data_IF_367564869135
#
_entry.id   IF_367564869135
#
_cell.length_a   1.000
_cell.length_b   1.000
_cell.length_c   1.000
_cell.angle_alpha   90.00
_cell.angle_beta   90.00
_cell.angle_gamma   90.00
#
_symmetry.space_group_name_H-M   'P 1'
#
loop_
_entity.id
_entity.type
_entity.pdbx_description
1 polymer ?
#
# COMPACT_ATOMS: atom_id res chain seq x y z
N UNK A 1 0.38 44.30 -15.00
CA UNK A 1 2.33 44.16 -14.64
C UNK A 1 2.19 44.80 -13.24
N UNK A 2 2.34 44.10 -12.25
CA UNK A 2 2.90 45.35 -10.93
C UNK A 2 3.79 44.48 -10.54
N UNK A 3 4.23 46.00 -9.47
CA UNK A 3 6.09 45.33 -9.25
C UNK A 3 6.20 44.65 -7.70
N UNK A 4 6.65 43.56 -7.86
CA UNK A 4 7.16 42.49 -6.70
C UNK A 4 7.37 42.94 -5.62
N UNK A 5 8.22 44.22 -5.69
CA UNK A 5 8.47 44.65 -4.38
C UNK A 5 7.58 45.94 -3.64
N UNK A 6 6.61 46.31 -4.58
CA UNK A 6 4.88 47.00 -4.06
C UNK A 6 3.74 46.10 -3.46
N UNK A 7 3.82 45.84 -2.05
CA UNK A 7 3.25 44.80 -1.54
C UNK A 7 1.94 45.67 -1.16
N UNK A 8 1.36 46.87 -1.79
CA UNK A 8 0.03 47.03 -1.42
C UNK A 8 -0.48 47.46 -3.18
N UNK A 9 0.36 46.85 -3.87
CA UNK A 9 0.64 46.76 -5.37
C UNK A 9 0.06 45.10 -5.70
N UNK A 10 0.43 44.31 -5.09
CA UNK A 10 -0.06 42.98 -5.11
C UNK A 10 -0.75 42.87 -4.39
N UNK A 11 -1.32 43.32 -3.53
CA UNK A 11 -2.34 42.92 -2.62
C UNK A 11 -3.57 43.11 -3.79
N UNK A 12 -3.95 44.48 -4.29
CA UNK A 12 -4.69 45.08 -5.04
C UNK A 12 -4.48 43.86 -6.68
N UNK A 13 -3.63 43.89 -7.04
CA UNK A 13 -3.53 42.75 -8.26
C UNK A 13 -4.25 41.80 -7.79
N UNK A 14 -4.01 41.26 -6.71
CA UNK A 14 -4.34 39.82 -5.63
C UNK A 14 -5.64 39.36 -5.87
N UNK A 15 -6.44 40.53 -5.79
CA UNK A 15 -7.98 41.02 -4.96
C UNK A 15 -8.92 40.86 -7.09
N UNK A 16 -8.19 41.47 -7.46
CA UNK A 16 -8.55 41.73 -9.14
C UNK A 16 -8.31 40.68 -10.30
N UNK A 17 -7.35 39.66 -9.38
CA UNK A 17 -7.17 38.07 -10.45
C UNK A 17 -8.11 37.23 -9.76
N UNK A 18 -8.34 37.07 -8.64
CA UNK A 18 -9.09 36.20 -7.56
C UNK A 18 -10.27 36.70 -8.46
N UNK A 19 -10.71 37.80 -8.27
CA UNK A 19 -12.12 38.38 -9.32
C UNK A 19 -12.79 38.15 -10.51
N UNK A 20 -11.54 37.83 -11.55
CA UNK A 20 -11.53 37.42 -12.57
C UNK A 20 -11.20 36.13 -12.80
N UNK A 21 -10.79 35.21 -11.76
CA UNK A 21 -11.09 33.71 -11.77
C UNK A 21 -12.66 33.51 -11.33
N UNK A 22 -13.53 34.26 -10.24
CA UNK A 22 -14.24 33.86 -9.77
C UNK A 22 -15.63 34.13 -11.05
N UNK A 23 -15.41 35.17 -11.53
CA UNK A 23 -16.17 35.39 -12.92
C UNK A 23 -16.34 34.33 -14.03
N UNK A 24 -14.62 34.02 -14.50
CA UNK A 24 -14.35 33.48 -15.97
C UNK A 24 -14.65 31.97 -15.52
N UNK A 25 -14.50 31.32 -14.54
CA UNK A 25 -14.35 30.11 -14.18
C UNK A 25 -13.30 29.32 -14.93
N UNK A 26 -13.33 28.41 -15.42
CA UNK A 26 -12.63 27.80 -16.52
C UNK A 26 -11.89 28.42 -17.23
N UNK A 27 -13.05 29.47 -18.08
CA UNK A 27 -12.70 30.07 -19.55
C UNK A 27 -11.24 31.12 -19.53
N UNK A 28 -11.17 30.89 -18.20
CA UNK A 28 -9.82 31.69 -17.59
C UNK A 28 -8.40 32.03 -18.21
N UNK A 29 -8.06 32.89 -18.37
CA UNK A 29 -6.62 32.71 -19.26
C UNK A 29 -5.71 32.10 -18.07
N UNK A 30 -5.12 31.30 -18.79
CA UNK A 30 -3.74 30.19 -18.15
C UNK A 30 -2.75 31.66 -17.39
N UNK A 31 -2.76 32.54 -17.65
CA UNK A 31 -1.68 33.80 -17.32
C UNK A 31 -2.54 34.62 -16.28
N UNK A 32 -3.89 34.40 -16.41
CA UNK A 32 -3.94 34.92 -15.24
C UNK A 32 -4.09 34.39 -13.91
N UNK A 33 -4.57 33.17 -14.40
CA UNK A 33 -4.16 32.00 -13.41
C UNK A 33 -2.63 31.72 -12.79
N UNK A 34 -1.58 31.86 -13.67
CA UNK A 34 -0.17 31.95 -13.07
C UNK A 34 -0.33 33.29 -12.15
N UNK A 35 -0.43 34.48 -12.57
CA UNK A 35 -0.02 35.70 -12.02
C UNK A 35 -0.72 35.75 -11.07
N UNK A 36 -2.08 35.17 -10.06
CA UNK A 36 -3.04 34.84 -9.37
C UNK A 36 -2.16 34.05 -8.20
N UNK A 37 -1.58 32.90 -8.44
CA UNK A 37 -1.09 31.83 -7.40
C UNK A 37 0.62 32.74 -7.30
N UNK A 38 1.65 33.26 -8.78
CA UNK A 38 1.77 34.09 -7.89
C UNK A 38 2.54 35.32 -7.07
N UNK A 39 1.04 36.06 -7.22
CA UNK A 39 0.67 36.98 -6.44
C UNK A 39 0.25 36.85 -4.69
N UNK A 40 -0.58 35.44 -4.83
CA UNK A 40 -0.47 34.72 -3.42
C UNK A 40 0.70 33.97 -2.82
N UNK A 41 1.56 33.57 -3.55
CA UNK A 41 2.78 33.57 -2.54
C UNK A 41 3.93 34.61 -2.54
N UNK A 42 4.00 35.40 -2.80
CA UNK A 42 4.15 37.38 -2.62
C UNK A 42 3.82 37.88 -1.56
N UNK A 43 2.50 36.88 -1.22
CA UNK A 43 1.36 38.10 -0.12
C UNK A 43 1.80 37.19 1.15
N UNK A 44 1.86 35.53 0.79
CA UNK A 44 2.24 34.85 1.87
C UNK A 44 3.58 34.82 2.08
N UNK A 45 4.56 35.08 1.82
CA UNK A 45 5.82 35.39 2.48
C UNK A 45 6.29 36.72 2.85
N UNK A 46 4.99 37.36 2.40
CA UNK A 46 5.12 38.79 3.57
C UNK A 46 4.30 38.47 4.66
N UNK A 47 3.74 37.44 4.98
CA UNK A 47 2.70 37.17 6.16
C UNK A 47 1.77 37.79 6.14
N UNK A 48 1.11 38.37 4.94
CA UNK A 48 -0.32 39.08 4.91
C UNK A 48 -1.91 38.19 4.15
N UNK A 49 -0.75 36.85 3.92
CA UNK A 49 -1.77 35.99 4.02
C UNK A 49 -1.36 34.04 4.44
N UNK A 50 -2.26 33.54 4.69
CA UNK A 50 -1.60 32.59 5.82
C UNK A 50 -1.58 31.46 4.90
N UNK A 51 -0.75 29.92 5.66
CA UNK A 51 -0.88 28.75 4.69
C UNK A 51 -2.31 28.77 4.04
N UNK A 52 -3.12 28.78 5.12
CA UNK A 52 -4.42 28.37 4.90
C UNK A 52 -4.93 28.97 3.63
N UNK A 53 -4.75 30.08 3.32
CA UNK A 53 -5.21 30.96 1.89
C UNK A 53 -4.56 30.80 0.62
N UNK A 54 -3.19 30.17 1.45
CA UNK A 54 -2.34 30.14 -0.04
C UNK A 54 -2.85 28.77 -0.73
N UNK A 55 -3.25 27.59 0.40
CA UNK A 55 -3.74 26.47 -0.24
C UNK A 55 -4.68 26.74 -0.83
N UNK A 56 -5.92 27.48 -0.19
CA UNK A 56 -7.38 27.79 -1.09
C UNK A 56 -7.17 28.30 -1.97
N UNK A 57 -6.67 29.09 -2.28
CA UNK A 57 -5.72 29.95 -3.98
C UNK A 57 -5.38 28.63 -4.73
N UNK A 58 -4.62 27.90 -4.37
CA UNK A 58 -3.76 26.45 -4.91
C UNK A 58 -4.77 25.90 -5.29
N UNK A 59 -6.09 25.30 -4.58
CA UNK A 59 -7.22 24.73 -4.94
C UNK A 59 -8.11 25.11 -5.59
N UNK A 60 -8.23 26.45 -5.77
CA UNK A 60 -9.05 27.12 -6.77
C UNK A 60 -8.27 26.96 -8.30
N UNK A 61 -7.56 27.19 -7.97
CA UNK A 61 -7.17 27.10 -9.52
C UNK A 61 -7.10 25.82 -10.49
N UNK A 62 -6.39 24.94 -9.18
CA UNK A 62 -6.52 23.46 -9.92
C UNK A 62 -7.51 22.42 -10.38
N UNK A 63 -8.36 23.25 -9.00
CA UNK A 63 -9.71 22.78 -9.57
C UNK A 63 -10.22 23.45 -11.10
N UNK A 64 -10.12 24.48 -11.49
CA UNK A 64 -10.46 25.23 -12.70
C UNK A 64 -9.92 25.19 -13.57
N UNK A 65 -8.84 24.07 -13.60
CA UNK A 65 -7.67 23.50 -15.08
C UNK A 65 -7.84 22.44 -14.95
N UNK A 66 -8.68 21.67 -14.16
CA UNK A 66 -8.96 19.95 -13.99
C UNK A 66 -10.59 19.81 -14.71
N UNK A 67 -11.31 21.02 -14.21
CA UNK A 67 -12.85 20.62 -14.80
C UNK A 67 -13.26 20.82 -16.26
N UNK A 68 -11.83 20.93 -17.17
CA UNK A 68 -11.78 20.57 -18.44
C UNK A 68 -11.53 19.16 -19.17
N UNK A 69 -12.94 18.78 -19.52
CA UNK A 69 -12.32 17.12 -20.63
C UNK A 69 -11.71 17.85 -22.16
N UNK A 70 -10.42 16.89 -22.26
CA UNK A 70 -9.74 16.99 -22.95
C UNK A 70 -8.47 18.28 -22.92
N UNK A 71 -8.49 18.22 -21.85
CA UNK A 71 -7.41 19.55 -21.32
C UNK A 71 -6.44 19.94 -22.34
N UNK A 72 -6.10 20.98 -22.68
CA UNK A 72 -5.30 21.25 -23.83
C UNK A 72 -3.19 21.04 -23.15
N UNK A 73 -2.60 20.95 -24.00
CA UNK A 73 -1.24 20.40 -23.72
C UNK A 73 -0.70 21.88 -23.09
N UNK A 74 -1.61 23.00 -23.45
CA UNK A 74 -1.13 24.33 -22.19
C UNK A 74 -1.29 24.51 -21.07
N UNK A 75 -2.89 23.82 -20.68
CA UNK A 75 -3.50 23.51 -19.72
C UNK A 75 -2.30 22.46 -18.45
N UNK A 76 -2.16 21.65 -19.24
CA UNK A 76 -1.47 20.95 -18.17
C UNK A 76 -0.13 21.37 -17.99
N UNK A 77 0.91 21.95 -18.83
CA UNK A 77 1.80 22.98 -18.88
C UNK A 77 1.91 24.16 -17.47
N UNK A 78 0.63 24.50 -17.42
CA UNK A 78 0.18 25.57 -16.44
C UNK A 78 0.45 25.45 -15.06
N UNK A 79 -0.38 23.57 -14.94
CA UNK A 79 -0.39 22.99 -13.62
C UNK A 79 0.83 22.96 -13.54
N UNK A 80 1.19 22.21 -13.89
CA UNK A 80 2.66 21.31 -13.52
C UNK A 80 3.74 22.89 -13.02
N UNK A 81 3.78 24.18 -13.76
CA UNK A 81 3.83 25.41 -13.40
C UNK A 81 3.74 25.56 -12.00
N UNK A 82 2.53 25.56 -11.77
CA UNK A 82 1.78 25.86 -10.58
C UNK A 82 2.24 25.18 -9.51
N UNK A 83 2.22 23.84 -9.86
CA UNK A 83 2.31 22.82 -8.55
C UNK A 83 4.25 22.76 -8.59
N UNK A 84 4.81 23.00 -9.44
CA UNK A 84 6.27 23.58 -9.31
C UNK A 84 6.51 24.73 -7.97
N UNK A 85 5.34 25.85 -8.61
CA UNK A 85 5.48 26.88 -7.73
C UNK A 85 5.97 26.89 -6.40
N UNK A 86 4.61 26.04 -5.84
CA UNK A 86 3.59 25.77 -4.65
C UNK A 86 4.90 24.89 -4.03
N UNK A 87 4.82 23.63 -4.65
CA UNK A 87 6.04 22.52 -3.82
C UNK A 87 7.10 23.39 -3.31
N UNK A 88 7.90 24.43 -4.42
CA UNK A 88 9.26 25.35 -3.70
C UNK A 88 8.92 26.01 -2.50
N UNK A 89 7.81 26.49 -2.29
CA UNK A 89 7.33 27.60 -1.10
C UNK A 89 7.16 26.66 0.06
N UNK A 90 7.60 25.00 -0.23
CA UNK A 90 6.91 24.41 1.05
C UNK A 90 5.54 24.08 1.79
N UNK A 91 4.55 25.14 0.68
CA UNK A 91 3.22 25.29 1.33
C UNK A 91 2.35 23.76 1.40
N UNK A 92 2.80 22.93 0.48
CA UNK A 92 1.75 21.51 0.57
C UNK A 92 2.77 20.71 1.93
N UNK A 93 2.97 21.29 3.05
CA UNK A 93 3.39 20.69 3.85
C UNK A 93 2.28 20.01 4.75
N UNK A 94 2.51 18.35 5.42
CA UNK A 94 1.37 17.80 5.73
C UNK A 94 0.69 18.47 7.23
N UNK A 95 1.52 19.04 7.82
CA UNK A 95 0.59 20.08 8.84
C UNK A 95 -0.10 21.18 8.18
N UNK A 96 0.19 21.91 7.27
CA UNK A 96 -0.63 23.20 6.59
C UNK A 96 -1.56 22.10 5.58
N UNK A 97 -1.46 20.80 5.00
CA UNK A 97 -2.70 19.91 4.29
C UNK A 97 -3.80 19.96 5.35
N UNK A 98 -3.14 19.12 6.78
CA UNK A 98 -3.77 18.94 8.03
C UNK A 98 -4.96 20.18 8.85
N UNK A 99 -4.32 21.17 8.89
CA UNK A 99 -4.82 22.21 8.80
C UNK A 99 -5.97 22.87 7.99
N UNK A 100 -5.33 22.65 6.53
CA UNK A 100 -6.44 23.18 5.74
C UNK A 100 -7.76 22.15 5.46
N UNK A 101 -7.79 20.69 5.04
CA UNK A 101 -8.50 19.91 5.54
C UNK A 101 -9.43 19.29 6.76
N UNK A 102 -8.34 19.78 8.22
CA UNK A 102 -9.62 19.03 9.24
C UNK A 102 -10.89 19.58 9.38
N UNK A 103 -11.02 21.09 9.15
CA UNK A 103 -12.41 21.48 9.34
C UNK A 103 -13.18 21.02 8.64
N UNK A 104 -12.71 20.84 6.75
CA UNK A 104 -13.90 20.71 6.07
C UNK A 104 -14.03 18.90 6.11
N UNK A 105 -12.92 18.09 6.65
CA UNK A 105 -13.17 16.70 6.83
C UNK A 105 -14.39 16.68 7.86
N UNK A 106 -14.28 17.24 8.81
CA UNK A 106 -15.24 17.00 10.18
C UNK A 106 -16.29 17.47 9.75
N UNK A 107 -16.77 18.13 9.25
CA UNK A 107 -18.19 19.10 8.47
C UNK A 107 -18.53 18.16 7.49
N UNK A 108 -17.88 17.84 6.53
CA UNK A 108 -18.61 16.94 5.25
C UNK A 108 -17.26 15.59 4.87
N UNK A 109 -17.27 14.52 6.01
CA UNK A 109 -16.55 13.80 5.49
C UNK A 109 -17.50 12.17 4.81
N UNK A 110 -18.27 12.92 4.53
CA UNK A 110 -19.08 11.67 4.01
C UNK A 110 -19.59 12.29 2.19
N UNK A 111 -18.73 13.19 2.00
CA UNK A 111 -18.66 13.80 1.07
C UNK A 111 -17.53 12.93 -0.18
N UNK A 112 -17.60 12.43 -1.13
CA UNK A 112 -16.64 11.30 -1.90
C UNK A 112 -15.76 12.71 -2.45
N UNK A 113 -16.72 13.90 -3.10
CA UNK A 113 -15.43 14.41 -3.86
C UNK A 113 -14.14 14.86 -3.18
N UNK A 114 -14.88 15.87 -1.66
CA UNK A 114 -13.81 16.17 -0.52
C UNK A 114 -12.95 15.07 -0.30
N UNK A 115 -13.34 13.87 -0.12
CA UNK A 115 -12.21 12.51 0.61
C UNK A 115 -11.26 12.55 -0.50
N UNK A 116 -11.59 12.40 -1.97
CA UNK A 116 -10.87 12.25 -3.31
C UNK A 116 -10.16 13.46 -3.45
N UNK A 117 -10.65 14.37 -3.04
CA UNK A 117 -9.40 15.54 -3.27
C UNK A 117 -8.47 15.61 -2.16
N UNK A 118 -8.98 15.06 -0.72
CA UNK A 118 -8.07 15.34 0.20
C UNK A 118 -6.67 14.21 0.09
N UNK A 119 -7.51 12.95 -0.36
CA UNK A 119 -6.31 11.55 -0.93
C UNK A 119 -5.18 12.01 -1.89
N UNK A 120 -5.98 12.93 -3.11
CA UNK A 120 -4.90 13.42 -4.14
C UNK A 120 -4.28 14.28 -3.64
N UNK A 121 -4.60 15.06 -2.88
CA UNK A 121 -3.47 16.55 -2.65
C UNK A 121 -2.49 15.90 -1.56
N UNK A 122 -2.84 14.83 -0.31
CA UNK A 122 -1.64 14.28 0.61
C UNK A 122 -1.10 13.05 -0.47
N UNK A 123 -1.49 12.74 -1.12
CA UNK A 123 -0.80 12.03 -2.29
C UNK A 123 0.41 12.87 -2.97
N UNK A 124 0.05 13.60 -3.64
CA UNK A 124 0.70 14.65 -4.50
C UNK A 124 1.67 15.36 -3.77
N UNK A 125 1.66 15.71 -2.26
CA UNK A 125 2.59 16.18 -1.08
C UNK A 125 3.42 15.16 -0.34
N UNK A 126 3.31 14.22 -0.86
CA UNK A 126 4.15 12.69 -0.12
C UNK A 126 3.55 12.70 0.96
N UNK A 127 2.20 12.94 2.05
CA UNK A 127 1.91 12.76 3.01
C UNK A 127 0.70 11.22 3.44
N UNK A 128 0.96 10.86 2.70
CA UNK A 128 0.34 9.73 3.09
C UNK A 128 0.22 8.78 3.97
N UNK A 129 1.06 9.48 5.43
CA UNK A 129 1.05 8.89 6.70
C UNK A 129 0.50 9.59 7.56
N UNK A 130 -0.42 10.97 7.11
CA UNK A 130 -1.31 11.76 8.11
C UNK A 130 -2.56 10.69 7.88
N UNK A 131 -2.97 11.15 9.95
CA UNK A 131 -4.14 10.66 10.16
C UNK A 131 -5.26 10.98 9.14
N UNK A 132 -5.32 11.88 8.42
CA UNK A 132 -6.47 12.65 8.12
C UNK A 132 -6.18 11.99 6.42
N UNK A 133 -5.12 11.55 5.79
CA UNK A 133 -5.43 10.84 4.83
C UNK A 133 -5.43 9.30 4.87
N UNK A 134 -5.10 8.75 6.20
CA UNK A 134 -5.88 7.50 6.53
C UNK A 134 -7.15 7.62 6.78
N UNK A 135 -7.91 8.58 7.65
CA UNK A 135 -9.00 8.69 7.27
C UNK A 135 -9.94 8.66 5.90
N UNK A 136 -9.81 9.48 5.36
CA UNK A 136 -10.36 10.00 4.17
C UNK A 136 -10.62 8.75 3.27
N UNK A 137 -9.19 7.94 3.15
CA UNK A 137 -9.42 6.69 2.68
C UNK A 137 -9.92 5.74 3.29
N UNK A 138 -10.27 5.56 4.32
CA UNK A 138 -10.92 4.36 5.24
C UNK A 138 -12.88 5.12 4.62
N UNK A 139 -12.77 6.27 4.90
CA UNK A 139 -14.04 6.60 4.32
C UNK A 139 -14.49 6.23 3.14
N UNK A 140 -13.47 6.70 1.95
CA UNK A 140 -14.19 6.70 0.74
C UNK A 140 -14.22 5.02 0.53
N UNK A 141 -13.32 4.13 1.30
CA UNK A 141 -13.75 2.85 1.17
C UNK A 141 -15.05 2.28 1.22
N UNK A 142 -15.17 2.75 2.82
CA UNK A 142 -16.91 2.93 3.28
C UNK A 142 -17.86 3.18 2.17
N UNK A 143 -17.59 3.78 1.19
CA UNK A 143 -18.80 4.26 0.50
C UNK A 143 -18.84 3.70 -0.96
N UNK A 144 -17.94 3.53 -1.17
CA UNK A 144 -17.54 2.59 -2.54
C UNK A 144 -16.61 1.05 -2.47
N UNK A 145 -17.09 0.28 -1.75
CA UNK A 145 -16.06 -0.40 -1.67
C UNK A 145 -15.55 -1.21 -2.77
N UNK A 146 -13.52 -1.48 -2.96
CA UNK A 146 -13.26 -2.07 -4.28
C UNK A 146 -12.55 -2.72 -3.83
N UNK A 147 -11.86 -3.86 -4.52
CA UNK A 147 -10.83 -4.89 -3.98
C UNK A 147 -9.39 -4.14 -4.27
N UNK A 148 -9.45 -3.49 -5.69
CA UNK A 148 -8.17 -1.91 -5.72
C UNK A 148 -7.99 -1.19 -4.11
N UNK A 149 -9.27 -0.52 -3.87
CA UNK A 149 -9.06 0.47 -2.50
C UNK A 149 -8.88 -0.44 -2.15
N UNK A 150 -9.57 -1.33 -1.26
CA UNK A 150 -8.78 -2.85 0.20
C UNK A 150 -7.47 -2.88 -0.22
N UNK A 151 -6.81 -3.37 -1.25
CA UNK A 151 -5.35 -3.45 -1.51
C UNK A 151 -4.54 -2.32 -1.23
N UNK A 152 -4.85 -0.95 -1.33
CA UNK A 152 -4.49 0.44 -1.21
C UNK A 152 -4.07 0.30 0.29
N UNK A 153 -5.35 0.26 0.89
CA UNK A 153 -5.24 0.12 2.23
C UNK A 153 -4.53 -0.60 3.08
N UNK A 154 -4.70 -1.81 2.78
CA UNK A 154 -3.84 -2.37 3.01
C UNK A 154 -2.31 -2.06 2.98
N UNK A 155 -2.04 -1.81 2.21
CA UNK A 155 -0.45 -1.32 1.69
C UNK A 155 -0.16 -0.41 2.91
N UNK A 156 -1.03 0.86 2.71
CA UNK A 156 -0.82 1.74 3.65
C UNK A 156 -0.44 1.40 5.57
N UNK A 157 -1.73 0.58 5.79
CA UNK A 157 -1.26 -0.11 7.22
C UNK A 157 -0.46 -0.65 7.05
N UNK A 158 0.00 -1.82 6.37
CA UNK A 158 1.61 -2.26 6.63
C UNK A 158 2.54 -1.16 6.70
N UNK A 159 2.68 0.41 5.51
CA UNK A 159 3.50 0.83 6.04
C UNK A 159 3.32 1.60 7.15
N UNK A 160 2.00 1.43 8.34
CA UNK A 160 2.37 1.79 9.25
C UNK A 160 2.34 0.97 10.79
N UNK A 161 2.94 0.04 10.23
CA UNK A 161 2.55 -0.84 10.74
C UNK A 161 1.47 -1.46 11.87
N UNK A 162 0.62 -1.53 11.16
CA UNK A 162 -0.84 -2.08 12.26
C UNK A 162 -0.74 -3.45 11.19
N UNK A 163 -0.49 -4.07 11.03
CA UNK A 163 -0.62 -5.38 10.58
C UNK A 163 -1.73 -6.40 10.78
N UNK A 164 -2.88 -6.33 11.70
CA UNK A 164 -4.15 -6.17 12.19
C UNK A 164 -4.94 -5.70 11.11
N UNK A 165 -4.81 -4.36 10.88
CA UNK A 165 -6.08 -3.70 9.74
C UNK A 165 -5.45 -4.12 8.38
N UNK A 166 -4.16 -4.19 8.25
CA UNK A 166 -3.66 -4.63 6.74
C UNK A 166 -3.93 -5.93 5.86
N UNK A 167 -3.87 -6.96 7.35
CA UNK A 167 -4.48 -8.32 6.85
C UNK A 167 -6.06 -8.15 7.14
N UNK A 168 -6.81 -7.35 7.45
CA UNK A 168 -8.40 -6.93 6.98
C UNK A 168 -8.31 -6.70 6.19
N UNK A 169 -7.70 -5.83 5.59
CA UNK A 169 -8.13 -4.79 4.03
C UNK A 169 -7.58 -5.99 3.02
N UNK A 170 -6.61 -6.60 3.17
CA UNK A 170 -6.15 -7.77 2.70
C UNK A 170 -6.85 -8.66 2.00
N UNK A 171 -7.61 -9.22 3.34
CA UNK A 171 -8.81 -10.24 2.93
C UNK A 171 -9.96 -9.49 2.38
N UNK A 172 -10.44 -8.00 2.12
CA UNK A 172 -11.69 -7.63 1.95
C UNK A 172 -10.90 -7.20 -0.45
N UNK A 173 -9.85 -6.87 -0.47
CA UNK A 173 -9.39 -7.49 -1.21
C UNK A 173 -9.45 -8.55 -2.39
N UNK A 174 -9.32 -9.68 -1.64
CA UNK A 174 -9.64 -11.29 -2.48
C UNK A 174 -10.99 -11.22 -2.46
N UNK A 175 -11.95 -10.85 -1.55
CA UNK A 175 -13.25 -11.43 -2.16
C UNK A 175 -13.54 -11.31 -3.12
N UNK A 176 -13.61 -10.63 -4.09
CA UNK A 176 -13.49 -10.38 -5.82
C UNK A 176 -13.19 -11.84 -6.19
N UNK A 177 -14.13 -12.79 -6.87
CA UNK A 177 -13.90 -13.77 -7.55
C UNK A 177 -13.38 -13.72 -8.54
N UNK A 178 -13.61 -12.36 -9.96
CA UNK A 178 -13.43 -12.09 -10.76
C UNK A 178 -12.04 -11.71 -11.13
N UNK A 179 -10.99 -11.37 -10.00
CA UNK A 179 -9.58 -11.11 -10.07
C UNK A 179 -9.03 -11.73 -11.10
N UNK A 180 -8.17 -11.24 -12.02
CA UNK A 180 -7.16 -11.68 -12.41
C UNK A 180 -6.22 -12.77 -11.72
N UNK A 181 -6.00 -14.12 -12.01
CA UNK A 181 -5.75 -14.78 -11.24
C UNK A 181 -4.39 -14.83 -10.73
N UNK A 182 -3.35 -13.71 -11.72
CA UNK A 182 -2.60 -13.35 -11.31
C UNK A 182 -2.39 -12.43 -10.16
N UNK A 183 -2.61 -11.28 -9.97
CA UNK A 183 -3.60 -10.45 -8.83
C UNK A 183 -3.92 -10.76 -7.87
N UNK A 184 -5.00 -11.94 -7.91
CA UNK A 184 -5.25 -13.04 -6.73
C UNK A 184 -4.30 -13.71 -6.19
N UNK A 185 -3.25 -14.18 -7.02
CA UNK A 185 -2.03 -14.99 -6.70
C UNK A 185 -1.09 -14.01 -5.89
N UNK A 186 -1.01 -12.73 -5.90
CA UNK A 186 0.14 -12.17 -5.64
C UNK A 186 -0.91 -10.98 -3.98
N UNK A 187 -1.74 -11.61 -4.01
CA UNK A 187 -2.19 -10.24 -2.91
C UNK A 187 -2.56 -11.70 -1.83
N UNK A 188 -2.89 -12.95 -2.43
CA UNK A 188 -3.24 -14.42 -1.10
C UNK A 188 -1.50 -14.08 -0.78
N UNK A 189 -0.83 -13.69 -1.57
CA UNK A 189 0.77 -13.90 -1.21
C UNK A 189 1.05 -12.89 -0.32
N UNK A 190 0.87 -11.89 -0.24
CA UNK A 190 0.87 -10.65 0.44
C UNK A 190 0.24 -11.17 2.57
N UNK A 191 -1.03 -11.87 1.82
CA UNK A 191 -2.16 -11.88 3.27
C UNK A 191 -1.22 -13.06 3.99
N UNK A 192 -0.87 -14.43 3.19
CA UNK A 192 0.28 -15.01 4.01
C UNK A 192 1.25 -14.43 4.63
N UNK A 193 2.51 -13.31 3.96
CA UNK A 193 3.21 -13.00 4.54
C UNK A 193 2.69 -11.90 5.86
N UNK A 194 1.55 -11.28 5.81
CA UNK A 194 1.31 -10.14 7.13
C UNK A 194 0.11 -11.26 8.08
N UNK A 195 -0.46 -12.24 7.86
CA UNK A 195 -0.63 -12.91 8.81
C UNK A 195 0.37 -14.14 9.50
N UNK A 196 1.33 -14.27 8.61
CA UNK A 196 3.02 -15.07 9.19
C UNK A 196 3.02 -13.41 10.52
N UNK A 197 3.54 -12.82 10.03
CA UNK A 197 3.67 -11.39 10.93
C UNK A 197 3.11 -11.02 12.44
N UNK A 198 1.66 -11.62 12.15
CA UNK A 198 0.94 -11.26 13.32
C UNK A 198 0.67 -12.73 14.09
N UNK A 199 1.20 -13.57 13.78
CA UNK A 199 1.03 -15.09 14.45
C UNK A 199 -0.20 -15.76 14.11
N UNK A 200 -0.84 -15.74 13.15
CA UNK A 200 -1.43 -16.84 12.54
C UNK A 200 -1.40 -17.43 11.42
N UNK A 201 -0.15 -18.33 12.06
CA UNK A 201 0.45 -19.61 10.91
C UNK A 201 -0.70 -20.04 10.15
N UNK A 202 -1.66 -20.58 11.11
CA UNK A 202 -2.38 -21.93 10.30
C UNK A 202 -3.08 -21.01 9.33
N UNK A 203 -3.77 -19.63 9.02
CA UNK A 203 -4.33 -18.80 8.26
C UNK A 203 -3.55 -18.49 6.88
N UNK A 204 -2.24 -18.16 7.52
CA UNK A 204 -1.44 -18.08 6.01
C UNK A 204 -0.57 -19.42 5.33
N UNK A 205 -1.01 -20.51 6.17
CA UNK A 205 -0.89 -21.65 5.44
C UNK A 205 -1.79 -21.74 4.05
N UNK A 206 -2.70 -21.60 4.44
CA UNK A 206 -4.16 -21.58 3.33
C UNK A 206 -4.19 -20.25 2.64
N UNK A 207 -3.56 -18.92 2.71
CA UNK A 207 -3.19 -18.10 2.03
C UNK A 207 -2.64 -18.33 1.14
N UNK A 208 -1.15 -19.36 1.59
CA UNK A 208 0.07 -19.06 0.79
C UNK A 208 -0.45 -20.59 -0.20
N UNK A 209 -1.48 -21.51 0.02
CA UNK A 209 -1.85 -22.28 -0.76
C UNK A 209 -3.37 -21.61 -2.09
N UNK A 210 -3.40 -20.96 -1.38
CA UNK A 210 -4.59 -20.00 -2.16
C UNK A 210 -3.17 -19.43 -3.51
N UNK A 211 -2.59 -18.76 -3.28
CA UNK A 211 -1.71 -17.89 -4.01
C UNK A 211 -1.17 -19.12 -4.81
N UNK A 212 -0.47 -20.27 -4.39
CA UNK A 212 -0.28 -21.32 -5.24
C UNK A 212 -1.03 -21.88 -6.10
N UNK A 213 -2.38 -22.08 -5.75
CA UNK A 213 -3.54 -22.69 -6.39
C UNK A 213 -3.72 -21.59 -7.60
N UNK A 214 -3.93 -20.51 -7.37
CA UNK A 214 -3.88 -19.48 -8.51
C UNK A 214 -2.78 -19.51 -9.81
N UNK A 215 -1.58 -19.35 -9.08
CA UNK A 215 -0.55 -19.39 -9.72
C UNK A 215 0.37 -20.06 -9.50
N UNK A 216 0.40 -21.82 -10.12
CA UNK A 216 1.40 -22.82 -9.78
C UNK A 216 3.61 -22.92 -10.43
N UNK A 217 3.40 -21.76 -10.77
CA UNK A 217 4.79 -21.32 -11.22
C UNK A 217 5.05 -20.16 -10.01
N UNK A 218 4.85 -19.45 -8.68
CA UNK A 218 5.02 -18.36 -8.26
C UNK A 218 5.86 -18.95 -6.82
N UNK A 219 6.78 -18.65 -7.37
CA UNK A 219 8.27 -19.50 -6.69
C UNK A 219 7.67 -18.57 -5.09
N UNK A 220 7.88 -17.52 -4.89
CA UNK A 220 7.92 -16.59 -3.54
C UNK A 220 6.49 -17.43 -2.58
N UNK A 221 5.65 -17.93 -3.62
CA UNK A 221 4.11 -18.88 -2.45
C UNK A 221 4.46 -19.93 -2.32
N UNK A 222 5.33 -20.70 -2.59
CA UNK A 222 5.89 -22.14 -2.28
C UNK A 222 7.11 -21.82 -1.07
N UNK A 223 7.65 -20.73 -1.01
CA UNK A 223 8.83 -19.90 -0.18
C UNK A 223 7.52 -19.51 1.22
N UNK A 224 6.74 -18.78 1.02
CA UNK A 224 6.15 -18.44 2.11
C UNK A 224 5.20 -19.48 2.88
N UNK A 225 4.81 -20.86 1.67
CA UNK A 225 4.16 -21.98 2.59
C UNK A 225 5.08 -23.34 3.04
N UNK A 226 6.39 -22.84 3.00
CA UNK A 226 7.09 -23.45 3.51
C UNK A 226 8.21 -22.75 4.55
N UNK A 227 8.00 -21.46 5.08
CA UNK A 227 8.33 -20.64 6.16
C UNK A 227 7.03 -21.12 6.86
N UNK A 228 5.57 -20.97 6.39
CA UNK A 228 4.68 -20.83 7.29
C UNK A 228 4.60 -22.10 8.15
N UNK A 229 4.73 -23.37 7.18
CA UNK A 229 4.66 -24.56 7.98
C UNK A 229 5.77 -24.58 9.20
N UNK A 230 7.24 -24.22 8.56
CA UNK A 230 8.16 -23.93 10.14
C UNK A 230 7.79 -23.06 11.35
N UNK A 231 6.83 -22.42 10.84
CA UNK A 231 6.10 -21.44 12.08
C UNK A 231 4.86 -21.85 13.03
N UNK A 232 4.21 -22.64 12.37
CA UNK A 232 3.19 -23.42 12.40
C UNK A 232 3.59 -25.16 13.19
N UNK A 233 4.47 -24.94 13.46
CA UNK A 233 5.36 -26.11 13.80
C UNK A 233 4.86 -26.42 15.31
N UNK A 234 4.80 -25.36 15.95
CA UNK A 234 4.64 -25.54 17.64
C UNK A 234 3.58 -25.58 17.99
N UNK A 235 1.97 -25.69 16.61
CA UNK A 235 1.09 -25.98 16.70
C UNK A 235 0.69 -27.62 17.02
N UNK A 236 1.89 -28.31 16.52
CA UNK A 236 1.68 -29.56 16.48
C UNK A 236 1.71 -29.89 17.97
N UNK A 237 2.21 -31.76 17.93
CA UNK A 237 2.58 -32.57 19.35
C UNK A 237 3.86 -32.41 19.77
N UNK A 238 4.53 -33.31 19.71
CA UNK A 238 6.02 -33.13 20.25
C UNK A 238 6.75 -33.17 19.54
N UNK A 239 7.70 -33.15 20.02
CA UNK A 239 9.25 -32.68 19.45
C UNK A 239 9.32 -33.51 17.71
N UNK A 240 9.07 -34.58 17.91
CA UNK A 240 9.00 -35.41 16.60
C UNK A 240 7.98 -34.87 15.59
N UNK A 241 6.80 -34.49 15.76
CA UNK A 241 5.66 -34.32 15.05
C UNK A 241 6.73 -33.03 14.92
N UNK A 242 7.04 -31.62 15.82
CA UNK A 242 7.14 -30.25 15.31
C UNK A 242 8.40 -30.63 14.07
N UNK A 243 9.13 -31.23 14.72
CA UNK A 243 10.71 -31.71 13.42
C UNK A 243 9.93 -32.72 11.89
N UNK A 244 9.10 -33.13 11.50
CA UNK A 244 8.07 -33.06 10.70
C UNK A 244 7.88 -31.62 9.96
N UNK A 245 7.45 -30.82 10.34
CA UNK A 245 7.20 -30.01 9.86
C UNK A 245 8.09 -29.11 8.87
N UNK A 246 9.59 -29.66 8.99
CA UNK A 246 11.11 -29.26 8.11
C UNK A 246 10.97 -30.39 6.52
N UNK A 247 10.33 -31.62 6.90
CA UNK A 247 10.14 -32.09 6.00
C UNK A 247 9.29 -31.97 4.73
N UNK A 248 8.13 -31.51 5.10
CA UNK A 248 7.26 -30.73 4.36
C UNK A 248 7.69 -29.42 4.00
N UNK A 249 8.05 -28.09 4.36
CA UNK A 249 8.83 -27.02 4.33
C UNK A 249 9.97 -26.93 3.02
N UNK A 250 10.59 -28.06 3.42
CA UNK A 250 12.07 -28.78 2.40
C UNK A 250 11.59 -28.94 1.07
N UNK A 251 10.31 -29.58 0.95
CA UNK A 251 9.42 -30.15 -0.43
C UNK A 251 8.79 -28.67 -0.97
N UNK A 252 8.05 -27.92 -0.22
CA UNK A 252 8.33 -26.67 -0.99
C UNK A 252 9.11 -25.86 -1.41
N UNK A 253 10.55 -25.75 -0.62
CA UNK A 253 11.61 -25.07 -0.87
C UNK A 253 12.09 -25.65 -2.32
N UNK A 254 12.18 -26.78 -2.37
CA UNK A 254 12.70 -27.65 -4.09
C UNK A 254 11.80 -27.23 -4.90
N UNK A 255 10.45 -26.95 -4.88
CA UNK A 255 9.77 -26.35 -5.57
C UNK A 255 9.73 -25.24 -6.00
N UNK A 256 9.94 -24.43 -5.31
CA UNK A 256 10.26 -22.79 -5.39
C UNK A 256 11.25 -22.43 -6.47
N UNK A 257 12.58 -23.09 -5.87
CA UNK A 257 13.75 -23.34 -6.87
C UNK A 257 13.57 -23.36 -8.14
N UNK A 258 12.63 -24.82 -8.29
CA UNK A 258 12.63 -25.34 -9.78
C UNK A 258 11.54 -24.42 -10.49
N UNK A 259 10.62 -23.98 -10.44
CA UNK A 259 9.74 -22.94 -10.46
C UNK A 259 9.71 -21.42 -10.64
N UNK A 260 11.19 -21.39 -9.89
CA UNK A 260 11.75 -19.85 -10.08
C UNK A 260 13.22 -19.73 -10.21
N UNK A 261 13.75 -19.71 -10.45
CA UNK A 261 15.24 -20.22 -10.76
C UNK A 261 16.13 -18.81 -10.01
N UNK A 262 15.18 -17.85 -10.23
CA UNK A 262 15.84 -16.69 -9.36
C UNK A 262 15.88 -16.60 -7.61
N UNK A 263 15.00 -17.46 -7.02
CA UNK A 263 15.30 -17.45 -5.31
C UNK A 263 16.02 -19.37 -5.35
N UNK A 264 16.95 -20.20 -6.27
CA UNK A 264 17.77 -20.83 -5.89
C UNK A 264 18.55 -21.13 -5.00
N UNK A 265 18.99 -20.12 -4.89
CA UNK A 265 20.25 -19.45 -3.41
C UNK A 265 19.16 -19.38 -2.71
N UNK A 266 18.57 -18.69 -2.16
CA UNK A 266 17.80 -18.45 -0.76
C UNK A 266 16.87 -19.86 -0.50
N UNK A 267 16.52 -20.88 -1.62
CA UNK A 267 16.01 -22.21 -1.57
C UNK A 267 17.02 -22.77 -1.02
N UNK A 268 18.29 -22.68 -1.08
CA UNK A 268 19.16 -23.80 -0.90
C UNK A 268 19.89 -23.39 0.11
N UNK A 269 19.65 -22.26 0.82
CA UNK A 269 20.12 -21.76 1.86
C UNK A 269 18.77 -22.37 3.37
N UNK A 270 17.53 -22.21 2.90
CA UNK A 270 16.80 -22.90 3.68
C UNK A 270 16.49 -24.33 3.41
N UNK A 271 17.11 -25.13 2.16
CA UNK A 271 17.07 -26.20 2.61
C UNK A 271 18.01 -27.15 3.77
N UNK A 272 18.93 -26.53 3.64
CA UNK A 272 20.51 -27.01 4.19
C UNK A 272 19.97 -26.50 5.75
N UNK A 273 18.98 -25.48 6.38
CA UNK A 273 18.79 -25.23 7.53
C UNK A 273 17.60 -26.11 8.02
N UNK A 274 16.85 -26.54 7.30
CA UNK A 274 15.49 -27.73 7.37
C UNK A 274 16.55 -29.53 7.62
N UNK A 275 17.55 -29.34 6.83
CA UNK A 275 18.22 -30.57 7.10
C UNK A 275 18.53 -30.71 8.52
N UNK A 276 19.32 -29.68 8.96
CA UNK A 276 19.95 -29.46 10.45
C UNK A 276 19.12 -29.74 11.65
N UNK A 277 17.57 -29.42 10.79
CA UNK A 277 16.33 -30.08 11.94
C UNK A 277 15.84 -31.14 11.95
N UNK A 278 16.06 -32.13 11.12
CA UNK A 278 15.09 -33.11 10.80
C UNK A 278 15.51 -34.20 12.18
N UNK A 279 14.47 -35.03 12.31
CA UNK A 279 14.37 -35.86 13.08
C UNK A 279 16.17 -36.54 12.80
N UNK A 280 16.72 -37.60 14.02
CA UNK A 280 18.05 -38.22 13.73
C UNK A 280 16.98 -39.99 13.27
N UNK A 281 18.24 -40.85 12.46
CA UNK A 281 17.64 -42.18 12.26
C UNK A 281 16.85 -42.72 13.72
N UNK A 282 17.78 -42.66 14.55
CA UNK A 282 17.49 -43.21 16.00
C UNK A 282 15.86 -42.80 16.56
N UNK A 283 15.61 -41.67 16.06
CA UNK A 283 14.04 -41.30 16.63
C UNK A 283 13.21 -41.59 15.49
N UNK A 284 13.58 -41.78 14.06
CA UNK A 284 12.62 -42.22 13.16
C UNK A 284 12.45 -43.46 13.41
N UNK A 285 13.43 -44.34 13.74
CA UNK A 285 13.07 -45.72 14.12
C UNK A 285 12.30 -45.86 15.40
N UNK A 286 12.71 -45.38 16.54
CA UNK A 286 11.93 -45.23 17.58
C UNK A 286 10.05 -45.10 17.37
N UNK A 287 9.85 -44.04 16.36
CA UNK A 287 8.76 -44.22 16.09
C UNK A 287 7.79 -45.27 15.30
N UNK A 288 8.78 -46.24 14.72
CA UNK A 288 8.51 -47.49 13.57
C UNK A 288 8.27 -46.91 12.04
N UNK A 289 9.12 -46.00 11.74
CA UNK A 289 9.01 -45.53 10.38
C UNK A 289 10.13 -45.73 9.78
N UNK A 290 10.37 -45.93 8.58
CA UNK A 290 11.45 -45.64 7.68
C UNK A 290 11.75 -44.55 6.73
N UNK A 291 12.85 -43.52 6.37
CA UNK A 291 13.13 -43.08 5.52
C UNK A 291 13.16 -43.45 3.92
N UNK A 292 12.56 -42.21 3.43
CA UNK A 292 11.97 -42.51 2.29
C UNK A 292 10.35 -42.73 1.99
N UNK A 293 9.77 -43.28 3.03
CA UNK A 293 8.50 -43.44 3.00
C UNK A 293 7.70 -42.17 3.18
N UNK A 294 6.54 -42.45 2.47
CA UNK A 294 5.35 -41.05 2.80
C UNK A 294 5.48 -41.01 4.27
N UNK A 295 4.89 -39.16 4.53
CA UNK A 295 4.75 -39.10 5.60
C UNK A 295 3.55 -38.04 5.50
N UNK A 296 2.22 -37.86 6.43
CA UNK A 296 1.56 -36.46 6.16
C UNK A 296 1.64 -35.71 7.58
N UNK A 297 2.31 -34.92 7.62
CA UNK A 297 2.13 -33.62 8.89
C UNK A 297 0.84 -33.28 9.10
N UNK A 298 0.35 -33.72 10.54
CA UNK A 298 -1.09 -33.33 10.92
C UNK A 298 -0.90 -31.73 10.79
N UNK A 299 -2.27 -31.65 12.17
CA UNK A 299 -2.55 -30.14 12.01
C UNK A 299 -3.01 -28.97 11.26
N UNK A 300 -2.85 -28.05 11.36
CA UNK A 300 -3.10 -27.16 9.75
C UNK A 300 -1.91 -27.50 8.66
N UNK A 301 -0.66 -27.92 8.72
CA UNK A 301 -0.28 -28.06 7.81
C UNK A 301 -0.40 -29.43 6.82
N UNK A 302 -1.09 -29.94 6.74
CA UNK A 302 -1.82 -31.58 6.35
C UNK A 302 -0.90 -31.60 4.84
N UNK A 303 -0.10 -31.77 4.84
CA UNK A 303 0.85 -32.11 3.92
C UNK A 303 1.69 -33.26 3.85
N UNK A 304 1.26 -33.96 2.88
CA UNK A 304 2.68 -35.09 2.06
C UNK A 304 4.08 -34.98 2.17
N UNK A 305 4.95 -35.70 2.78
CA UNK A 305 6.32 -35.33 2.44
C UNK A 305 6.77 -36.71 2.80
N UNK A 306 8.44 -36.80 2.16
CA UNK A 306 9.21 -37.57 2.38
C UNK A 306 9.72 -37.55 4.00
N UNK A 307 10.12 -38.73 4.24
CA UNK A 307 10.50 -39.49 5.55
C UNK A 307 12.36 -39.04 5.38
N UNK A 308 13.19 -37.78 6.08
CA UNK A 308 14.64 -37.92 5.67
C UNK A 308 14.97 -37.67 7.16
N UNK A 309 15.69 -38.38 7.75
CA UNK A 309 17.19 -38.15 8.75
C UNK A 309 17.99 -36.91 8.36
N UNK A 310 18.69 -36.27 9.53
CA UNK A 310 19.51 -35.35 9.62
C UNK A 310 21.34 -36.82 9.54
N UNK A 311 21.80 -36.49 9.01
CA UNK A 311 23.36 -37.38 8.56
C UNK A 311 23.77 -37.38 9.85
#
# INVERSE_FOLDING_TARGET
RYRSSDKQQVLAAYAMLKRSLEIQGTTCRESVMLNYISASLILHQAAMIDNSQALEDYFLVTGLLEQEEGSSSRRKRTRASIDEMIQKEGILSCEGLDLYFGAQFEQNSGDPDLLEKVINSYTFAGCKQSDLYVAASEKLYEIDPGSESAHRLAMLFIGRNDLEKANWYLQMAVLDENLATETRAEWFYELSIVSMAIGNHCEAINFAREAKANRNDYGKAYIALGDAFIAARRQLGDDFQQQSAYWAAADMYQVAAKVDPALAEESTQKLASCAAQYPSSEDIFFHDLQEGNDYLVSGCIQENTTIRSRN
#
